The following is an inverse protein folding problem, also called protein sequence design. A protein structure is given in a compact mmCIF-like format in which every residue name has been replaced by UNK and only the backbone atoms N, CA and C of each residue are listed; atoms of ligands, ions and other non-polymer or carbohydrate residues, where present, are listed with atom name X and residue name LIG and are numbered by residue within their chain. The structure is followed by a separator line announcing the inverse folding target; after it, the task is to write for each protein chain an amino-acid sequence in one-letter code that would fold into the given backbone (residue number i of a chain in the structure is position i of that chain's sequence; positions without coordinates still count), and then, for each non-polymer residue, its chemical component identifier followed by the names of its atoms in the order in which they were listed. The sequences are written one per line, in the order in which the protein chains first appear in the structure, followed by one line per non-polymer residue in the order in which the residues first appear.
data_IF_015212239617
#
_entry.id   IF_015212239617
#
_cell.length_a   1.000
_cell.length_b   1.000
_cell.length_c   1.000
_cell.angle_alpha   90.00
_cell.angle_beta   90.00
_cell.angle_gamma   90.00
#
_symmetry.space_group_name_H-M   'P 1'
#
loop_
_entity.id
_entity.type
_entity.pdbx_description
1 polymer ?
#
# COMPACT_ATOMS: atom_id res chain seq x y z
N UNK A 1 25.78 -37.06 -4.90
CA UNK A 1 24.51 -36.80 -4.01
C UNK A 1 24.26 -35.46 -3.84
N UNK A 2 25.17 -34.95 -2.97
CA UNK A 2 25.09 -33.44 -2.71
C UNK A 2 24.49 -32.63 -4.05
N UNK A 3 24.98 -32.95 -5.56
CA UNK A 3 24.47 -31.94 -6.78
C UNK A 3 22.71 -32.63 -7.15
N UNK A 4 22.10 -33.22 -6.22
CA UNK A 4 20.70 -33.76 -6.21
C UNK A 4 19.67 -33.32 -5.11
N UNK A 5 20.44 -33.77 -3.69
CA UNK A 5 19.92 -33.08 -2.94
C UNK A 5 19.62 -31.34 -2.76
N UNK A 6 20.26 -30.95 -2.95
CA UNK A 6 20.33 -28.78 -3.21
C UNK A 6 19.38 -28.63 -3.86
N UNK A 7 18.72 -29.14 -5.13
CA UNK A 7 18.11 -28.27 -5.78
C UNK A 7 16.54 -29.08 -5.46
N UNK A 8 16.74 -30.32 -4.54
CA UNK A 8 15.59 -31.11 -4.42
C UNK A 8 14.91 -29.89 -2.66
N UNK A 9 16.22 -29.84 -1.93
CA UNK A 9 15.94 -28.73 -0.77
C UNK A 9 15.15 -27.36 -1.17
N UNK A 10 15.75 -27.03 -2.20
CA UNK A 10 15.55 -25.69 -2.48
C UNK A 10 14.11 -25.71 -3.34
N UNK A 11 14.09 -26.27 -4.21
CA UNK A 11 12.30 -26.78 -4.26
C UNK A 11 11.14 -27.31 -3.19
N UNK A 12 12.05 -27.79 -2.11
CA UNK A 12 10.62 -27.80 -0.73
C UNK A 12 10.89 -26.92 -0.06
N UNK A 13 11.55 -25.71 0.08
CA UNK A 13 11.98 -24.28 0.79
C UNK A 13 10.67 -23.40 -0.44
N UNK A 14 11.06 -23.58 -1.71
CA UNK A 14 10.23 -22.46 -2.61
C UNK A 14 8.55 -23.01 -2.63
N UNK A 15 8.24 -24.59 -2.31
CA UNK A 15 6.96 -25.16 -2.19
C UNK A 15 6.33 -24.44 -0.81
N UNK A 16 7.08 -24.83 0.22
CA UNK A 16 6.73 -24.04 1.68
C UNK A 16 6.40 -22.80 1.75
N UNK A 17 7.27 -21.98 0.86
CA UNK A 17 7.05 -20.69 0.91
C UNK A 17 5.80 -20.31 -0.01
N UNK A 18 5.61 -20.83 -0.54
CA UNK A 18 4.40 -20.79 -1.58
C UNK A 18 3.08 -21.11 -1.02
N UNK A 19 3.43 -22.35 -0.45
CA UNK A 19 2.07 -22.62 0.55
C UNK A 19 1.67 -21.57 1.69
N UNK A 20 2.53 -21.13 2.41
CA UNK A 20 2.13 -20.21 3.54
C UNK A 20 1.92 -18.82 2.65
N UNK A 21 2.45 -18.16 1.46
CA UNK A 21 1.70 -17.16 0.97
C UNK A 21 0.24 -17.58 0.58
N UNK A 22 0.17 -18.22 0.26
CA UNK A 22 -1.25 -18.80 -0.11
C UNK A 22 -2.40 -19.07 1.32
N UNK A 23 -2.20 -19.77 2.37
CA UNK A 23 -2.53 -19.84 3.43
C UNK A 23 -2.56 -18.41 4.19
N UNK A 24 -1.71 -17.09 3.81
CA UNK A 24 -1.88 -16.24 4.20
C UNK A 24 -2.39 -14.91 3.73
N UNK A 25 -2.55 -15.12 2.65
CA UNK A 25 -3.70 -14.58 1.49
C UNK A 25 -4.85 -15.19 2.01
N UNK A 26 -5.26 -16.47 1.84
CA UNK A 26 -6.78 -17.14 2.58
C UNK A 26 -6.85 -16.76 3.75
N UNK A 27 -6.02 -16.22 5.07
CA UNK A 27 -6.53 -16.10 5.84
C UNK A 27 -6.87 -14.52 6.10
N UNK A 28 -5.84 -13.40 5.57
CA UNK A 28 -6.43 -11.98 5.36
C UNK A 28 -7.39 -12.08 4.82
N UNK A 29 -8.25 -12.52 3.77
CA UNK A 29 -9.45 -12.50 3.39
C UNK A 29 -10.80 -13.02 4.16
N UNK A 30 -10.64 -14.16 4.89
CA UNK A 30 -11.17 -14.49 6.03
C UNK A 30 -11.50 -13.52 7.31
N UNK A 31 -10.27 -13.30 7.50
CA UNK A 31 -10.14 -11.35 8.37
C UNK A 31 -11.28 -10.52 7.98
N UNK A 32 -10.79 -10.49 6.83
CA UNK A 32 -11.57 -9.46 5.77
C UNK A 32 -13.59 -9.16 6.23
N UNK A 33 -13.73 -10.82 5.87
CA UNK A 33 -15.10 -11.30 5.87
C UNK A 33 -15.78 -11.05 7.45
N UNK A 34 -14.78 -11.61 8.65
CA UNK A 34 -15.29 -11.69 9.74
C UNK A 34 -15.34 -10.03 10.01
N UNK A 35 -15.11 -9.13 9.46
CA UNK A 35 -14.76 -7.55 9.65
C UNK A 35 -16.13 -6.96 9.64
N UNK A 36 -17.37 -7.77 8.58
CA UNK A 36 -17.88 -7.09 8.18
C UNK A 36 -19.07 -6.84 8.93
N UNK A 37 -19.63 -5.49 8.87
CA UNK A 37 -20.63 -5.13 10.40
C UNK A 37 -22.07 -4.83 9.51
N UNK A 38 -23.27 -4.98 10.02
CA UNK A 38 -24.52 -4.81 9.59
C UNK A 38 -24.94 -3.48 9.76
N UNK A 39 -25.76 -2.65 8.22
CA UNK A 39 -25.67 -1.37 8.08
C UNK A 39 -27.25 -1.44 9.06
N UNK A 40 -26.73 0.02 9.91
CA UNK A 40 -28.27 0.07 10.35
C UNK A 40 -29.46 0.87 9.82
N UNK A 41 -29.47 0.64 8.63
CA UNK A 41 -30.47 1.45 7.68
C UNK A 41 -31.52 -0.29 6.85
N UNK A 42 -30.59 -1.21 6.34
CA UNK A 42 -30.42 -1.65 5.55
C UNK A 42 -30.53 -3.38 5.64
N UNK A 43 -29.74 -3.29 7.06
CA UNK A 43 -29.25 -4.81 7.73
C UNK A 43 -27.81 -5.76 6.95
N UNK A 44 -28.02 -5.16 5.72
CA UNK A 44 -26.69 -5.28 4.57
C UNK A 44 -25.37 -5.57 5.11
N UNK A 45 -25.17 -6.33 5.01
CA UNK A 45 -23.92 -6.58 5.56
C UNK A 45 -22.12 -5.85 4.88
N UNK A 46 -21.59 -5.06 5.41
CA UNK A 46 -20.91 -4.10 4.83
C UNK A 46 -19.47 -4.31 5.58
N UNK A 47 -18.43 -3.10 4.95
CA UNK A 47 -17.49 -3.28 5.61
C UNK A 47 -17.29 -1.88 6.89
N UNK A 48 -17.10 -2.10 8.01
CA UNK A 48 -16.98 -1.45 8.86
C UNK A 48 -16.21 -0.30 8.70
N UNK A 49 -15.18 0.39 7.83
CA UNK A 49 -14.52 0.82 7.35
C UNK A 49 -15.09 2.15 6.46
N UNK A 50 -16.52 1.42 5.53
CA UNK A 50 -17.29 2.22 4.50
C UNK A 50 -17.78 3.66 5.71
N UNK A 51 -17.86 4.07 4.51
CA UNK A 51 -18.40 5.50 4.75
C UNK A 51 -20.16 5.92 4.37
N UNK A 52 -20.68 5.10 3.71
CA UNK A 52 -21.76 4.90 3.23
C UNK A 52 -21.65 3.69 2.69
N UNK A 53 -23.17 3.10 2.90
CA UNK A 53 -23.72 1.66 2.46
C UNK A 53 -23.41 1.68 0.88
N UNK A 54 -23.07 0.71 0.12
CA UNK A 54 -23.33 0.44 -1.06
C UNK A 54 -24.88 0.67 -1.84
N UNK A 55 -25.72 -0.19 -0.67
CA UNK A 55 -27.09 -0.33 -1.27
C UNK A 55 -27.94 0.56 -1.12
N UNK A 56 -28.14 1.20 0.41
CA UNK A 56 -29.19 2.28 0.70
C UNK A 56 -28.42 3.77 0.75
N UNK A 57 -27.14 3.91 0.32
CA UNK A 57 -26.29 5.48 0.18
C UNK A 57 -26.13 5.55 1.53
N UNK A 58 -27.03 5.07 2.68
CA UNK A 58 -27.01 6.08 3.97
C UNK A 58 -25.44 6.21 4.64
N UNK A 59 -25.44 7.42 5.03
CA UNK A 59 -23.86 7.69 5.66
C UNK A 59 -24.12 6.53 6.87
N UNK A 60 -22.63 6.03 7.14
CA UNK A 60 -22.78 5.53 8.39
C UNK A 60 -22.01 6.64 9.57
N UNK A 61 -22.56 6.42 10.77
CA UNK A 61 -22.40 7.60 11.88
C UNK A 61 -20.94 7.26 12.57
N UNK A 62 -20.34 6.07 12.62
CA UNK A 62 -18.94 5.90 12.79
C UNK A 62 -18.03 4.81 11.92
N UNK A 63 -17.95 5.18 11.08
CA UNK A 63 -16.75 4.62 10.02
C UNK A 63 -15.08 4.01 10.81
N UNK A 64 -15.24 2.68 11.10
CA UNK A 64 -13.73 2.56 11.64
C UNK A 64 -13.05 2.35 10.08
N UNK A 65 -11.48 3.14 11.32
CA UNK A 65 -9.69 2.93 10.55
C UNK A 65 -9.79 2.34 9.61
N UNK A 66 -8.71 2.46 8.67
CA UNK A 66 -8.25 1.29 8.16
C UNK A 66 -6.89 1.79 8.15
N UNK A 67 -6.42 0.22 8.83
CA UNK A 67 -4.77 0.74 8.82
C UNK A 67 -3.71 0.09 7.59
N UNK A 68 -2.80 -0.02 7.07
CA UNK A 68 -1.74 0.11 6.33
C UNK A 68 -1.88 -0.85 5.39
N UNK A 69 -2.00 -2.05 5.72
CA UNK A 69 -2.22 -3.06 4.94
C UNK A 69 -3.78 -3.30 4.68
N UNK A 70 -5.14 -2.34 4.92
CA UNK A 70 -6.42 -1.93 4.54
C UNK A 70 -7.05 -3.00 5.34
N UNK A 71 -6.78 -3.55 6.34
CA UNK A 71 -7.45 -4.34 7.49
C UNK A 71 -8.37 -2.92 8.18
N UNK A 72 -9.20 -3.54 9.00
CA UNK A 72 -10.13 -2.54 9.68
C UNK A 72 -9.69 -2.39 10.93
N UNK A 73 -9.87 -1.00 11.62
CA UNK A 73 -9.14 -0.92 13.20
C UNK A 73 -10.01 -0.92 14.27
N UNK A 74 -10.20 -1.38 15.31
CA UNK A 74 -10.81 -0.67 16.30
C UNK A 74 -10.98 0.71 16.47
N UNK A 75 -10.31 1.34 15.93
CA UNK A 75 -10.54 3.10 16.28
C UNK A 75 -11.31 3.58 15.26
N UNK A 76 -11.87 4.74 15.91
CA UNK A 76 -12.84 5.52 14.77
C UNK A 76 -12.11 6.12 13.89
N UNK A 77 -12.53 6.54 12.43
CA UNK A 77 -12.08 7.01 11.68
C UNK A 77 -12.01 8.48 11.34
N UNK A 78 -10.66 9.30 11.35
CA UNK A 78 -11.48 10.75 11.52
C UNK A 78 -11.94 11.54 9.93
N UNK A 79 -12.84 11.76 9.84
CA UNK A 79 -13.72 11.83 8.60
C UNK A 79 -13.00 13.29 7.41
N UNK A 80 -12.01 13.63 7.89
CA UNK A 80 -11.80 14.36 6.87
C UNK A 80 -10.33 13.73 6.16
N UNK A 81 -9.55 12.46 6.82
CA UNK A 81 -8.58 12.05 6.06
C UNK A 81 -8.86 10.36 5.66
N UNK A 82 -10.23 9.68 6.25
CA UNK A 82 -10.41 8.64 5.81
C UNK A 82 -10.67 8.03 4.54
N UNK A 83 -11.23 9.37 3.40
CA UNK A 83 -11.30 8.63 1.98
C UNK A 83 -10.03 8.71 1.42
N UNK A 84 -8.64 9.00 1.79
CA UNK A 84 -7.55 9.16 1.46
C UNK A 84 -6.94 8.01 1.50
N UNK A 85 -7.14 7.33 2.99
CA UNK A 85 -6.50 6.02 3.30
C UNK A 85 -7.28 5.06 2.73
N UNK A 86 -8.80 5.19 2.75
CA UNK A 86 -9.11 4.36 1.75
C UNK A 86 -8.45 3.60 0.54
N UNK A 87 -8.30 4.80 -0.08
CA UNK A 87 -7.63 4.64 -1.81
C UNK A 87 -6.15 4.76 -1.36
N UNK A 88 -5.53 4.83 -0.51
CA UNK A 88 -4.05 4.98 -0.50
C UNK A 88 -4.33 2.71 0.13
N UNK A 89 -5.33 2.18 -0.14
CA UNK A 89 -5.43 0.67 -0.04
C UNK A 89 -6.24 0.14 -0.41
N UNK A 90 -6.29 0.48 -2.04
CA UNK A 90 -7.19 0.08 -3.52
C UNK A 90 -7.99 -0.19 -2.74
N UNK A 91 -9.08 0.51 -1.76
CA UNK A 91 -10.61 0.68 -1.66
C UNK A 91 -11.22 1.84 -2.26
N UNK A 92 -12.43 1.33 -2.31
CA UNK A 92 -13.22 2.94 -2.53
C UNK A 92 -13.19 3.96 -1.40
N UNK A 93 -13.55 4.91 -1.50
CA UNK A 93 -13.59 5.94 -0.84
C UNK A 93 -14.73 6.27 0.51
N UNK A 94 -15.81 5.37 -0.27
CA UNK A 94 -17.47 5.48 0.00
C UNK A 94 -17.97 4.11 0.74
N UNK A 95 -18.11 3.15 0.18
CA UNK A 95 -18.36 1.84 0.45
C UNK A 95 -17.29 0.36 1.09
N UNK A 96 -16.15 1.52 1.31
CA UNK A 96 -14.36 0.72 1.44
C UNK A 96 -14.41 -0.89 0.68
N UNK A 97 -15.21 -1.08 -0.66
CA UNK A 97 -14.90 -2.49 -1.26
C UNK A 97 -13.47 -2.29 -2.07
N UNK A 98 -12.82 -2.94 -1.94
CA UNK A 98 -11.83 -3.20 -3.37
C UNK A 98 -11.75 -2.97 -4.73
N UNK A 99 -11.00 -2.25 -4.85
CA UNK A 99 -11.06 -1.70 -6.90
C UNK A 99 -10.36 -2.46 -7.40
N UNK A 100 -10.69 -3.27 -8.39
CA UNK A 100 -10.18 -4.55 -8.94
C UNK A 100 -9.43 -4.03 -10.10
N UNK A 101 -9.76 -2.78 -10.84
CA UNK A 101 -8.74 -2.52 -12.18
C UNK A 101 -7.72 -1.73 -11.13
N UNK A 102 -6.26 -1.42 -11.87
CA UNK A 102 -5.44 -1.20 -11.50
C UNK A 102 -5.66 -0.04 -12.40
N UNK A 103 -6.16 1.31 -12.40
CA UNK A 103 -6.31 2.59 -13.03
C UNK A 103 -6.41 3.85 -11.99
N UNK A 104 -6.09 5.01 -12.21
CA UNK A 104 -5.73 6.22 -11.40
C UNK A 104 -7.05 6.63 -11.47
N UNK A 105 -8.31 6.56 -11.96
CA UNK A 105 -9.66 6.88 -11.73
C UNK A 105 -10.59 5.28 -11.91
N UNK A 106 -10.63 4.21 -10.94
CA UNK A 106 -11.33 3.36 -11.12
C UNK A 106 -12.38 3.72 -10.58
N UNK A 107 -13.83 3.13 -11.72
CA UNK A 107 -14.82 3.28 -10.78
C UNK A 107 -15.03 1.98 -10.00
N UNK A 108 -15.54 2.27 -9.29
CA UNK A 108 -16.33 1.14 -7.49
C UNK A 108 -17.62 0.47 -8.47
N UNK A 109 -17.09 -0.82 -8.35
CA UNK A 109 -17.84 -2.53 -9.08
C UNK A 109 -19.21 -2.02 -8.27
N UNK A 110 -19.21 -1.58 -7.03
CA UNK A 110 -20.11 -1.76 -6.15
C UNK A 110 -21.23 -0.83 -5.47
N UNK A 111 -20.97 0.26 -5.71
CA UNK A 111 -21.31 1.86 -5.33
C UNK A 111 -21.72 2.48 -6.84
N UNK A 112 -20.43 2.63 -7.74
CA UNK A 112 -20.60 2.96 -9.07
C UNK A 112 -19.96 4.25 -8.60
N UNK A 113 -19.29 4.47 -7.10
CA UNK A 113 -18.37 5.61 -7.49
C UNK A 113 -17.11 6.04 -7.97
N UNK A 114 -17.37 7.00 -8.73
CA UNK A 114 -15.77 7.28 -9.80
C UNK A 114 -14.96 8.41 -8.94
N UNK A 115 -14.17 7.88 -8.83
CA UNK A 115 -13.18 9.21 -7.63
C UNK A 115 -12.51 9.93 -9.67
N UNK A 116 -13.42 9.98 -10.23
CA UNK A 116 -13.02 10.67 -11.88
C UNK A 116 -13.43 12.26 -11.16
N UNK A 117 -14.97 12.16 -10.87
CA UNK A 117 -15.39 13.71 -10.67
C UNK A 117 -14.92 14.97 -10.15
N UNK A 118 -13.93 14.48 -8.82
CA UNK A 118 -13.32 15.32 -8.03
C UNK A 118 -11.97 15.81 -8.93
N UNK A 119 -11.68 17.03 -9.66
CA UNK A 119 -10.32 17.43 -9.95
C UNK A 119 -9.60 17.59 -8.93
N UNK A 120 -9.74 17.48 -7.62
CA UNK A 120 -9.32 18.40 -6.16
C UNK A 120 -8.73 17.21 -5.57
N UNK A 121 -9.19 16.07 -5.80
CA UNK A 121 -8.93 15.04 -4.95
C UNK A 121 -7.53 14.46 -5.27
N UNK A 122 -6.89 14.64 -6.50
CA UNK A 122 -5.54 13.73 -6.98
C UNK A 122 -4.60 14.42 -6.37
N UNK A 123 -4.73 15.99 -6.31
CA UNK A 123 -3.53 17.06 -5.58
C UNK A 123 -3.47 16.85 -3.91
N UNK A 124 -4.91 16.98 -3.04
CA UNK A 124 -4.90 16.98 -2.15
C UNK A 124 -5.02 15.01 -1.92
N UNK A 125 -5.04 13.99 -2.35
CA UNK A 125 -4.34 13.17 -2.15
C UNK A 125 -2.90 13.17 -1.88
N UNK A 126 -2.12 13.17 -3.05
CA UNK A 126 0.13 13.72 -2.69
C UNK A 126 -0.12 14.36 -1.88
N UNK A 127 -0.87 15.68 -1.62
CA UNK A 127 -0.91 16.25 -0.52
C UNK A 127 -0.53 15.60 1.42
N UNK A 128 -2.34 15.02 1.18
CA UNK A 128 -1.85 13.74 2.17
C UNK A 128 -0.87 12.61 2.70
N UNK A 129 -0.24 12.34 1.36
CA UNK A 129 1.14 11.71 1.04
C UNK A 129 2.19 12.53 1.93
N UNK A 130 2.41 13.94 1.10
CA UNK A 130 3.46 14.41 0.92
C UNK A 130 3.73 14.54 2.64
N UNK A 131 2.84 15.05 3.82
CA UNK A 131 2.88 15.40 5.05
C UNK A 131 3.18 14.06 6.24
N UNK A 132 3.17 12.47 5.31
CA UNK A 132 4.00 11.37 5.61
C UNK A 132 5.43 11.48 5.36
N UNK A 133 5.95 11.95 4.23
CA UNK A 133 7.05 11.66 3.91
C UNK A 133 8.33 12.13 4.67
N UNK A 134 7.98 13.63 5.54
CA UNK A 134 9.13 13.89 6.82
C UNK A 134 9.63 13.14 7.43
N UNK A 135 8.09 12.24 8.22
CA UNK A 135 8.47 11.79 9.06
C UNK A 135 8.96 9.85 9.18
N UNK A 136 8.60 9.47 7.92
CA UNK A 136 9.18 8.52 7.12
C UNK A 136 10.51 8.37 6.80
N UNK A 137 10.78 9.32 6.21
CA UNK A 137 12.23 10.01 5.84
C UNK A 137 13.21 9.69 7.21
N UNK A 138 12.68 10.05 8.44
CA UNK A 138 13.47 10.16 9.94
C UNK A 138 13.33 8.93 10.25
N UNK A 139 12.34 7.89 10.34
CA UNK A 139 12.15 7.10 10.86
C UNK A 139 13.25 6.04 9.97
N UNK A 140 13.51 5.98 8.52
CA UNK A 140 14.61 5.32 7.65
C UNK A 140 15.75 5.62 8.07
N UNK A 141 15.91 6.67 8.38
CA UNK A 141 17.60 7.18 9.05
C UNK A 141 17.49 6.65 10.52
N UNK A 142 16.48 6.93 11.51
CA UNK A 142 17.27 6.31 12.85
C UNK A 142 17.28 4.60 12.68
N UNK A 143 16.73 3.94 11.40
CA UNK A 143 16.61 2.56 11.61
C UNK A 143 17.65 2.32 10.40
N UNK A 144 17.63 3.24 9.64
CA UNK A 144 19.30 2.92 9.03
C UNK A 144 20.54 2.81 9.81
N UNK A 145 20.58 3.39 10.43
CA UNK A 145 22.08 3.54 11.89
C UNK A 145 22.17 2.10 11.89
N UNK A 146 21.22 1.58 12.37
CA UNK A 146 21.55 -0.62 12.49
C UNK A 146 21.77 -0.84 11.35
N UNK A 147 23.16 -1.53 11.36
CA UNK A 147 23.85 -2.18 10.19
C UNK A 147 22.53 -3.08 10.18
N UNK A 148 22.78 -3.65 8.87
CA UNK A 148 22.23 -5.13 8.61
C UNK A 148 20.57 -5.24 8.57
N UNK A 149 20.64 -5.02 9.99
CA UNK A 149 19.19 -5.19 10.55
C UNK A 149 17.85 -4.36 10.46
N UNK A 150 18.72 -3.11 9.96
CA UNK A 150 17.52 -1.26 9.61
C UNK A 150 17.71 -1.39 8.62
N UNK A 151 18.00 -1.87 7.78
CA UNK A 151 18.03 -1.55 6.22
C UNK A 151 16.33 -2.45 5.98
N UNK A 152 16.52 -3.78 6.20
CA UNK A 152 15.37 -4.46 5.69
C UNK A 152 13.82 -3.75 5.99
N UNK A 153 13.77 -3.34 7.92
CA UNK A 153 12.36 -2.95 8.18
C UNK A 153 12.47 -1.20 7.12
N UNK A 154 13.26 -0.62 7.19
CA UNK A 154 13.29 0.61 6.62
C UNK A 154 12.51 0.73 4.89
N UNK A 155 13.11 -0.15 4.61
CA UNK A 155 12.65 -0.36 3.04
C UNK A 155 11.14 -1.55 3.13
N UNK A 156 11.22 -2.09 3.80
CA UNK A 156 9.51 -2.35 3.98
C UNK A 156 8.59 -1.42 4.40
N UNK A 157 9.07 -0.43 5.53
CA UNK A 157 8.22 1.19 5.99
C UNK A 157 8.04 1.82 5.01
N UNK A 158 9.21 2.29 3.80
CA UNK A 158 8.69 3.09 2.96
C UNK A 158 8.25 3.13 2.04
N UNK A 159 8.39 1.74 1.33
CA UNK A 159 7.70 0.81 0.18
C UNK A 159 6.26 0.79 0.60
N UNK A 160 6.12 0.17 2.20
CA UNK A 160 4.20 0.47 2.27
C UNK A 160 3.59 1.80 2.57
N UNK A 161 4.61 2.52 3.35
CA UNK A 161 4.17 3.69 3.68
C UNK A 161 4.29 4.97 2.71
N UNK A 162 4.82 4.63 1.64
CA UNK A 162 5.19 6.03 0.73
C UNK A 162 4.60 5.41 -0.93
N UNK A 163 5.18 4.19 -1.32
CA UNK A 163 5.39 3.85 -2.70
C UNK A 163 3.92 2.96 -3.13
N UNK A 164 3.89 1.97 -1.88
CA UNK A 164 2.25 0.98 -2.64
C UNK A 164 1.53 1.92 -3.05
N UNK A 165 1.02 2.99 -2.51
CA UNK A 165 -0.29 3.86 -2.24
C UNK A 165 -0.45 4.07 -4.35
N UNK A 166 0.79 4.74 -4.50
CA UNK A 166 0.72 5.00 -6.16
C UNK A 166 0.89 3.74 -6.69
N UNK A 167 1.98 2.86 -6.36
CA UNK A 167 2.10 1.59 -6.98
C UNK A 167 1.18 0.78 -7.55
N UNK A 168 -0.16 0.53 -7.07
CA UNK A 168 -1.35 0.14 -6.63
C UNK A 168 -2.35 0.32 -7.84
N UNK A 169 -1.66 1.52 -8.47
CA UNK A 169 -2.59 2.45 -9.26
C UNK A 169 -1.91 2.20 -10.69
N UNK A 170 -0.42 2.29 -10.75
CA UNK A 170 -0.13 2.15 -12.12
C UNK A 170 -0.13 0.80 -12.38
N UNK A 171 -0.32 1.19 -14.23
CA UNK A 171 -0.81 -0.10 -14.73
C UNK A 171 1.15 -0.83 -14.92
N UNK A 172 1.49 -2.44 -15.08
CA UNK A 172 2.16 -3.04 -15.09
C UNK A 172 3.33 -2.85 -16.28
N UNK A 173 2.80 -1.78 -17.37
CA UNK A 173 3.76 -1.39 -19.07
C UNK A 173 4.76 -0.21 -18.36
N UNK A 174 4.65 0.13 -17.07
CA UNK A 174 5.41 1.58 -17.44
C UNK A 174 6.41 1.15 -16.15
N UNK A 175 6.62 -0.22 -15.91
CA UNK A 175 7.26 -0.29 -14.81
C UNK A 175 8.80 -0.76 -15.15
N UNK A 176 9.41 -0.79 -16.09
CA UNK A 176 10.79 -1.53 -16.48
C UNK A 176 11.80 -0.69 -15.10
N UNK A 177 11.76 0.79 -15.61
CA UNK A 177 12.60 1.82 -14.85
C UNK A 177 11.82 1.46 -13.11
N UNK A 178 11.21 1.32 -12.69
CA UNK A 178 10.72 0.72 -11.86
C UNK A 178 11.15 -0.43 -10.96
N UNK A 179 10.73 -1.44 -11.84
CA UNK A 179 11.14 -2.59 -11.24
C UNK A 179 12.98 -3.00 -11.16
N UNK A 180 13.64 -2.09 -11.94
CA UNK A 180 15.09 -2.11 -12.20
C UNK A 180 15.60 -1.51 -11.24
N UNK A 181 15.36 -0.16 -10.97
CA UNK A 181 15.49 0.78 -9.61
C UNK A 181 15.05 -0.07 -8.70
N UNK A 182 14.25 -0.67 -7.81
CA UNK A 182 13.94 -1.74 -6.97
C UNK A 182 15.27 -2.41 -7.00
N UNK A 183 15.70 -3.51 -7.74
CA UNK A 183 17.01 -4.34 -7.89
C UNK A 183 18.44 -3.22 -7.90
N UNK A 184 18.28 -2.64 -8.70
CA UNK A 184 19.44 -1.80 -8.47
C UNK A 184 19.89 -1.53 -7.11
N UNK A 185 18.98 -0.57 -6.01
CA UNK A 185 18.93 -0.32 -4.74
C UNK A 185 19.34 -1.51 -4.20
N UNK A 186 18.42 -2.82 -3.92
CA UNK A 186 18.67 -3.92 -3.28
C UNK A 186 20.19 -4.35 -3.43
N UNK A 187 20.76 -4.12 -4.75
CA UNK A 187 22.24 -4.22 -5.18
C UNK A 187 23.15 -3.30 -4.57
N UNK A 188 22.54 -1.87 -4.18
CA UNK A 188 23.68 -1.04 -3.65
C UNK A 188 23.57 -1.24 -2.46
N UNK A 189 22.19 -1.42 -1.39
CA UNK A 189 22.30 -1.87 -0.26
C UNK A 189 22.99 -2.84 0.23
N UNK A 190 23.51 -4.37 -0.97
CA UNK A 190 24.30 -5.02 -0.56
C UNK A 190 25.39 -4.72 -0.48
N UNK A 191 26.01 -3.73 -1.26
CA UNK A 191 26.93 -2.90 -1.74
C UNK A 191 28.05 -2.34 -0.47
N UNK A 192 26.83 -1.45 -0.26
CA UNK A 192 26.89 -0.51 1.00
C UNK A 192 27.18 -0.41 2.64
N UNK A 193 26.32 -1.70 2.72
CA UNK A 193 26.39 -2.40 4.25
C UNK A 193 27.60 -2.52 5.46
N UNK A 194 28.47 -2.19 4.66
CA UNK A 194 30.14 -2.56 5.00
C UNK A 194 30.10 -1.08 5.66
N UNK A 195 29.65 0.14 5.81
CA UNK A 195 29.60 1.10 6.72
C UNK A 195 28.57 2.07 7.45
N UNK A 196 28.39 2.09 8.62
CA UNK A 196 27.10 2.22 9.25
C UNK A 196 26.80 3.70 9.08
N UNK A 197 27.84 4.42 9.07
CA UNK A 197 27.53 5.68 8.88
C UNK A 197 26.72 6.38 7.54
N UNK A 198 27.17 5.94 6.67
CA UNK A 198 26.82 5.65 4.90
C UNK A 198 25.43 5.39 5.44
N UNK A 199 24.79 4.24 5.66
CA UNK A 199 23.85 3.04 5.47
C UNK A 199 22.78 4.03 6.25
N UNK A 200 22.87 5.16 6.71
CA UNK A 200 21.71 6.25 7.34
C UNK A 200 21.21 6.94 6.62
N UNK A 201 22.14 7.44 6.02
CA UNK A 201 21.73 8.81 4.37
C UNK A 201 21.32 7.81 3.20
N UNK A 202 22.18 6.81 3.35
CA UNK A 202 21.32 6.26 1.78
C UNK A 202 20.16 5.74 1.83
N UNK A 203 19.24 5.46 2.94
CA UNK A 203 18.04 5.19 2.89
C UNK A 203 16.72 6.26 2.85
N UNK A 204 17.01 7.10 3.32
CA UNK A 204 16.45 8.51 3.34
C UNK A 204 16.38 8.66 1.69
N UNK A 205 17.71 8.85 1.14
CA UNK A 205 18.00 9.77 -0.08
C UNK A 205 16.91 8.53 -1.13
N UNK A 206 17.06 7.22 -1.14
CA UNK A 206 16.32 6.39 -1.77
C UNK A 206 15.17 6.55 -1.97
N UNK A 207 14.17 6.63 -0.44
CA UNK A 207 12.89 6.35 -0.45
C UNK A 207 12.84 8.09 -0.93
N UNK A 208 13.15 9.17 -0.78
CA UNK A 208 12.74 10.46 -2.07
C UNK A 208 12.90 10.14 -3.50
N UNK A 209 13.70 9.62 -3.70
CA UNK A 209 14.06 8.81 -5.12
C UNK A 209 12.74 8.33 -5.38
N UNK A 210 12.20 7.48 -4.79
CA UNK A 210 11.16 6.59 -5.55
C UNK A 210 9.78 7.04 -5.28
N UNK A 211 10.12 7.72 -3.96
CA UNK A 211 8.93 9.01 -3.96
C UNK A 211 8.36 9.98 -5.23
N UNK A 212 9.72 10.34 -5.72
CA UNK A 212 9.16 11.26 -6.32
C UNK A 212 9.20 10.91 -8.00
N UNK A 213 9.99 9.79 -8.41
CA UNK A 213 9.62 8.57 -9.06
C UNK A 213 8.23 8.51 -9.41
N UNK A 214 7.60 7.67 -8.39
CA UNK A 214 6.28 7.35 -8.62
C UNK A 214 5.29 8.46 -8.45
N UNK A 215 5.36 9.09 -7.76
CA UNK A 215 4.80 10.79 -7.53
C UNK A 215 4.58 11.32 -8.82
N UNK A 216 5.93 11.63 -9.61
CA UNK A 216 5.64 12.28 -10.85
C UNK A 216 5.11 11.39 -11.87
N UNK A 217 4.97 10.11 -11.95
CA UNK A 217 4.34 9.32 -12.98
C UNK A 217 2.65 9.19 -12.80
N UNK A 218 2.50 9.18 -11.20
CA UNK A 218 1.06 9.40 -10.82
C UNK A 218 0.25 10.77 -11.19
N UNK A 219 1.26 11.80 -10.96
CA UNK A 219 0.88 13.22 -11.61
C UNK A 219 0.47 12.99 -12.94
N UNK A 220 1.89 12.68 -13.58
CA UNK A 220 1.43 12.93 -15.20
C UNK A 220 0.41 12.14 -15.74
N UNK A 221 0.17 10.84 -15.24
CA UNK A 221 -0.85 10.09 -15.96
C UNK A 221 -2.65 10.52 -14.71
N UNK A 222 -2.49 11.26 -13.76
CA UNK A 222 -3.19 12.25 -13.52
C UNK A 222 -3.75 13.29 -14.24
N UNK A 223 -3.19 13.77 -14.79
CA UNK A 223 -2.73 15.60 -15.60
C UNK A 223 -2.68 14.95 -17.19
N UNK A 224 -2.77 13.49 -17.71
CA UNK A 224 -2.72 13.29 -19.22
C UNK A 224 -4.54 12.54 -20.00
N UNK A 225 -5.35 13.75 -19.23
CA UNK A 225 -6.50 13.68 -19.44
C UNK A 225 -7.45 14.88 -19.08
#
# INVERSE_FOLDING_TARGET
MALILLPLLTLAVFGIALVLLLLAGRYVEAREKATKAPCANCAQMIYACATACPHCKAPIKEPRAVGLLGGTQARLADPASHPYRLIAVKRCPVCATRLGRRAIRPTCEACGYTVRDNPRFAPEYIAFIDRRVPLVCVACFLLGLVPVLGVIPSVITYRLAIVAPFRRYIPPGHGFVLRWGVRLVILVLVAVQWVPVVGGFAVPAMALINYGAYRSVYRRLAQAR
#
